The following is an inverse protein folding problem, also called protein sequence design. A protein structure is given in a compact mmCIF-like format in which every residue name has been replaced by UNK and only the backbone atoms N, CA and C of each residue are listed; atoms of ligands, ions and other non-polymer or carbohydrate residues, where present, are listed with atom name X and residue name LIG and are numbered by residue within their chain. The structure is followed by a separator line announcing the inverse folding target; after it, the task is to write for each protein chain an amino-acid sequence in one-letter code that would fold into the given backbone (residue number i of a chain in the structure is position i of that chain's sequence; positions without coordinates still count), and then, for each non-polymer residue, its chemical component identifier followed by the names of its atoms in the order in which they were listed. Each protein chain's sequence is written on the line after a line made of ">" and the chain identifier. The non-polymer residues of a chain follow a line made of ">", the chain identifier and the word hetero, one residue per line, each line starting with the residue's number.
data_IF_321254076552
#
_entry.id   IF_321254076552
#
_cell.length_a   1.000
_cell.length_b   1.000
_cell.length_c   1.000
_cell.angle_alpha   90.00
_cell.angle_beta   90.00
_cell.angle_gamma   90.00
#
_symmetry.space_group_name_H-M   'P 1'
#
loop_
_entity.id
_entity.type
_entity.pdbx_description
1 polymer ?
#
# COMPACT_ATOMS: atom_id res chain seq x y z
N UNK A 1 -34.11 -22.77 -24.36
CA UNK A 1 -34.29 -21.60 -24.65
C UNK A 1 -35.37 -20.85 -24.42
N UNK A 2 -34.69 -20.25 -23.60
CA UNK A 2 -36.26 -19.45 -23.03
C UNK A 2 -36.62 -18.45 -23.55
N UNK A 3 -37.77 -18.02 -23.83
CA UNK A 3 -38.65 -17.19 -24.12
C UNK A 3 -39.12 -16.36 -23.07
N UNK A 4 -38.40 -15.12 -23.26
CA UNK A 4 -38.72 -13.60 -22.70
C UNK A 4 -39.82 -13.18 -23.52
N UNK A 5 -40.78 -12.41 -22.86
CA UNK A 5 -42.47 -12.09 -23.42
C UNK A 5 -41.93 -11.00 -23.34
N UNK A 6 -42.67 -10.00 -24.19
CA UNK A 6 -42.53 -8.71 -25.11
C UNK A 6 -42.91 -7.58 -24.13
N UNK A 7 -43.26 -7.83 -22.55
CA UNK A 7 -43.71 -7.30 -21.03
C UNK A 7 -42.11 -7.74 -20.41
N UNK A 8 -41.52 -8.50 -20.46
CA UNK A 8 -40.42 -8.23 -19.83
C UNK A 8 -39.00 -7.22 -20.29
N UNK A 9 -39.42 -6.91 -21.73
CA UNK A 9 -38.05 -6.34 -22.69
C UNK A 9 -38.77 -5.06 -22.25
N UNK A 10 -39.96 -4.99 -22.42
CA UNK A 10 -40.71 -3.16 -22.10
C UNK A 10 -40.52 -2.62 -20.53
N UNK A 11 -40.21 -3.84 -19.72
CA UNK A 11 -40.06 -3.33 -17.77
C UNK A 11 -38.48 -3.47 -18.08
N UNK A 12 -37.68 -3.26 -18.70
CA UNK A 12 -36.07 -3.20 -18.84
C UNK A 12 -36.21 -1.75 -19.46
N UNK A 13 -36.86 -1.35 -20.35
CA UNK A 13 -36.56 -0.03 -21.17
C UNK A 13 -37.27 0.84 -20.45
N UNK A 14 -38.28 0.76 -19.60
CA UNK A 14 -39.08 1.43 -18.68
C UNK A 14 -38.10 1.76 -17.65
N UNK A 15 -37.88 1.14 -16.86
CA UNK A 15 -36.86 1.03 -15.74
C UNK A 15 -35.25 1.58 -15.97
N UNK A 16 -34.76 1.86 -17.64
CA UNK A 16 -33.64 2.48 -17.67
C UNK A 16 -34.27 4.14 -17.93
N UNK A 17 -35.27 4.26 -18.22
CA UNK A 17 -36.02 5.81 -18.67
C UNK A 17 -35.96 6.43 -17.77
N UNK A 18 -36.27 5.75 -16.80
CA UNK A 18 -37.33 6.93 -15.42
C UNK A 18 -35.71 6.98 -14.46
N UNK A 19 -34.57 6.90 -15.12
CA UNK A 19 -33.09 6.63 -14.43
C UNK A 19 -32.50 8.83 -15.02
N UNK A 20 -33.16 8.91 -15.77
CA UNK A 20 -32.90 10.32 -16.41
C UNK A 20 -33.84 11.61 -16.19
N UNK A 21 -34.80 11.79 -15.28
CA UNK A 21 -35.63 12.65 -15.16
C UNK A 21 -35.75 13.02 -13.45
N UNK A 22 -34.59 13.21 -12.88
CA UNK A 22 -34.48 13.58 -11.48
C UNK A 22 -33.36 15.21 -11.07
N UNK A 23 -33.38 15.48 -12.21
CA UNK A 23 -32.53 16.82 -11.50
C UNK A 23 -33.73 18.20 -11.95
N UNK A 24 -34.41 18.18 -10.41
CA UNK A 24 -35.41 19.43 -9.97
C UNK A 24 -34.07 20.16 -9.11
N UNK A 25 -33.89 21.64 -9.43
CA UNK A 25 -33.08 22.51 -8.73
C UNK A 25 -34.59 22.40 -7.50
N UNK A 26 -33.63 22.55 -6.31
CA UNK A 26 -33.67 22.73 -4.88
C UNK A 26 -32.86 24.35 -4.43
N UNK A 27 -33.55 25.03 -4.28
CA UNK A 27 -33.07 26.47 -3.47
C UNK A 27 -32.31 26.03 -2.13
N UNK A 28 -31.41 26.26 -2.02
CA UNK A 28 -30.93 26.58 -0.77
C UNK A 28 -31.26 27.67 0.21
N UNK A 29 -32.12 26.79 1.36
CA UNK A 29 -32.24 28.35 2.24
C UNK A 29 -31.11 27.69 3.42
N UNK A 30 -30.10 28.68 4.02
CA UNK A 30 -29.53 28.37 5.01
C UNK A 30 -29.65 28.18 6.21
N UNK A 31 -29.25 27.09 7.01
CA UNK A 31 -29.31 27.90 8.53
C UNK A 31 -27.74 27.25 8.99
N UNK A 32 -27.54 28.73 9.34
CA UNK A 32 -26.87 29.33 10.13
C UNK A 32 -26.33 27.78 11.28
N UNK A 33 -25.27 27.16 11.89
CA UNK A 33 -24.76 26.27 12.99
C UNK A 33 -23.15 26.46 12.82
N UNK A 34 -22.57 26.48 13.92
CA UNK A 34 -21.22 27.02 14.21
C UNK A 34 -20.68 25.33 14.33
N UNK A 35 -19.33 25.82 14.03
CA UNK A 35 -18.53 24.54 13.92
C UNK A 35 -18.12 23.90 15.03
N UNK A 36 -18.82 22.59 15.52
CA UNK A 36 -18.12 21.42 16.26
C UNK A 36 -17.04 20.83 15.73
N UNK A 37 -16.27 21.00 15.49
CA UNK A 37 -15.34 19.91 14.63
C UNK A 37 -14.39 18.92 15.48
N UNK A 38 -15.30 17.76 14.96
CA UNK A 38 -15.13 16.39 15.36
C UNK A 38 -14.69 15.91 13.82
N UNK A 39 -13.25 16.03 13.17
CA UNK A 39 -12.67 15.11 12.06
C UNK A 39 -12.66 13.61 12.75
N UNK A 40 -13.77 13.21 12.62
CA UNK A 40 -13.30 11.43 12.46
C UNK A 40 -12.70 10.98 11.37
N UNK A 41 -11.25 10.63 11.21
CA UNK A 41 -10.49 10.28 10.68
C UNK A 41 -10.92 8.49 10.44
N UNK A 42 -11.16 8.58 9.32
CA UNK A 42 -11.91 7.25 8.90
C UNK A 42 -10.95 6.46 8.48
N UNK A 43 -11.49 5.17 9.23
CA UNK A 43 -10.37 4.20 9.65
C UNK A 43 -9.44 3.49 8.62
N UNK A 44 -8.60 3.53 8.31
CA UNK A 44 -7.68 2.58 7.17
C UNK A 44 -8.22 1.69 6.58
N UNK A 45 -8.94 1.63 5.85
CA UNK A 45 -9.30 0.67 4.87
C UNK A 45 -8.11 -0.79 4.42
N UNK A 46 -8.53 -2.08 5.17
CA UNK A 46 -7.22 -2.97 3.88
C UNK A 46 -7.77 -3.13 3.46
N UNK A 47 -6.71 -2.99 1.65
CA UNK A 47 -6.83 -2.67 0.62
C UNK A 47 -7.80 -3.79 0.00
N UNK A 48 -8.42 -3.73 -0.03
CA UNK A 48 -9.92 -4.70 -0.15
C UNK A 48 -9.34 -5.88 -1.87
N UNK A 49 -8.37 -6.56 -1.55
CA UNK A 49 -7.99 -7.61 -2.20
C UNK A 49 -9.12 -8.43 -3.12
N UNK A 50 -9.64 -8.85 -3.84
CA UNK A 50 -10.13 -9.68 -4.26
C UNK A 50 -9.78 -11.56 -3.53
N UNK A 51 -10.33 -12.30 -3.07
CA UNK A 51 -10.68 -13.25 -2.21
C UNK A 51 -9.76 -14.18 -3.13
N UNK A 52 -8.99 -14.31 -2.18
CA UNK A 52 -7.27 -14.41 -2.94
C UNK A 52 -7.73 -16.10 -3.65
N UNK A 53 -7.18 -16.60 -4.21
CA UNK A 53 -7.86 -17.35 -5.23
C UNK A 53 -6.61 -18.66 -4.01
N UNK A 54 -6.76 -19.93 -3.34
CA UNK A 54 -6.45 -20.47 -2.93
C UNK A 54 -5.72 -21.38 -4.09
N UNK A 55 -4.37 -21.93 -3.65
CA UNK A 55 -3.49 -22.44 -4.98
C UNK A 55 -3.64 -23.89 -4.33
N UNK A 56 -4.36 -24.93 -5.34
CA UNK A 56 -4.21 -26.37 -4.97
C UNK A 56 -2.59 -26.71 -5.45
N UNK A 57 -2.05 -27.20 -4.63
CA UNK A 57 -0.28 -27.57 -4.66
C UNK A 57 -0.39 -29.34 -5.38
N UNK A 58 -0.48 -29.57 -6.82
CA UNK A 58 -0.05 -30.94 -7.40
C UNK A 58 1.64 -30.88 -7.08
N UNK A 59 1.73 -32.66 -6.65
CA UNK A 59 3.18 -32.64 -6.41
C UNK A 59 4.05 -32.02 -7.46
N UNK A 60 5.08 -32.00 -6.89
CA UNK A 60 6.51 -30.77 -7.56
C UNK A 60 6.29 -29.41 -7.06
N UNK A 61 6.91 -28.34 -6.46
CA UNK A 61 7.03 -27.15 -6.52
C UNK A 61 6.47 -26.03 -7.10
N UNK A 62 5.30 -26.40 -7.47
CA UNK A 62 4.42 -25.27 -7.97
C UNK A 62 4.30 -23.90 -7.28
N UNK A 63 4.74 -23.48 -5.70
CA UNK A 63 4.76 -22.37 -5.05
C UNK A 63 6.41 -21.84 -5.47
N UNK A 64 7.31 -22.28 -5.00
CA UNK A 64 8.38 -21.62 -5.62
C UNK A 64 8.61 -21.56 -7.28
N UNK A 65 8.34 -22.31 -8.09
CA UNK A 65 8.10 -21.93 -9.28
C UNK A 65 7.41 -20.50 -9.86
N UNK A 66 6.22 -20.21 -9.08
CA UNK A 66 5.51 -19.17 -9.20
C UNK A 66 6.47 -18.18 -8.66
N UNK A 67 7.43 -17.71 -8.16
CA UNK A 67 7.87 -16.61 -6.86
C UNK A 67 8.83 -16.32 -7.90
N UNK A 68 8.48 -15.56 -9.34
CA UNK A 68 9.08 -14.99 -10.51
C UNK A 68 10.58 -14.09 -9.90
N UNK A 69 9.62 -13.48 -8.58
CA UNK A 69 10.58 -12.33 -8.51
C UNK A 69 11.73 -12.12 -8.39
N UNK A 70 11.75 -13.61 -7.55
CA UNK A 70 13.22 -13.97 -6.87
C UNK A 70 14.28 -14.28 -7.62
N UNK A 71 13.83 -14.93 -9.17
CA UNK A 71 15.11 -14.66 -10.02
C UNK A 71 15.27 -13.66 -10.84
N UNK A 72 13.87 -12.97 -11.30
CA UNK A 72 13.87 -11.59 -11.79
C UNK A 72 14.03 -10.33 -11.41
N UNK A 73 14.55 -9.91 -9.86
CA UNK A 73 15.49 -9.36 -9.45
C UNK A 73 16.73 -9.86 -8.59
N UNK A 74 16.69 -10.94 -9.12
CA UNK A 74 18.31 -11.82 -8.51
C UNK A 74 18.70 -11.77 -7.19
N UNK A 75 17.15 -11.96 -6.22
CA UNK A 75 17.45 -12.37 -4.94
C UNK A 75 17.90 -13.95 -4.67
N UNK A 76 18.14 -15.01 -5.29
CA UNK A 76 18.53 -15.93 -5.03
C UNK A 76 20.23 -16.04 -5.28
N UNK A 77 20.36 -15.30 -5.96
CA UNK A 77 22.33 -15.05 -5.93
C UNK A 77 22.80 -14.01 -4.57
N UNK A 78 21.74 -13.38 -3.89
CA UNK A 78 22.36 -12.59 -2.90
C UNK A 78 22.24 -13.48 -1.85
N UNK A 79 21.51 -14.55 -1.76
CA UNK A 79 21.79 -15.55 -0.43
C UNK A 79 22.78 -16.23 -0.35
N UNK A 80 24.18 -15.81 -1.21
CA UNK A 80 25.29 -16.53 -0.87
C UNK A 80 26.56 -15.57 -0.06
N UNK A 81 25.52 -14.01 0.20
CA UNK A 81 26.41 -12.75 0.86
C UNK A 81 25.73 -12.74 2.03
N UNK A 82 24.22 -12.70 2.12
CA UNK A 82 23.58 -12.67 3.12
C UNK A 82 22.29 -13.14 2.99
N UNK A 83 21.57 -13.82 4.04
CA UNK A 83 19.88 -14.32 4.24
C UNK A 83 18.86 -13.59 5.03
N UNK A 84 19.46 -12.55 5.80
CA UNK A 84 18.79 -12.06 6.57
C UNK A 84 18.92 -12.17 7.96
N UNK A 85 19.97 -13.47 8.27
CA UNK A 85 20.37 -13.95 9.55
C UNK A 85 20.74 -12.43 10.29
N UNK A 86 20.14 -12.87 11.92
CA UNK A 86 20.52 -11.69 13.05
C UNK A 86 19.35 -10.02 13.05
N UNK A 87 18.57 -10.06 11.74
CA UNK A 87 17.68 -9.39 11.30
C UNK A 87 16.52 -9.57 12.11
N UNK A 88 15.83 -8.47 13.10
CA UNK A 88 14.47 -8.55 13.31
C UNK A 88 13.51 -7.46 12.95
N UNK A 89 12.40 -8.18 11.45
CA UNK A 89 11.03 -7.37 10.97
C UNK A 89 10.21 -7.40 11.83
N UNK A 90 9.64 -6.55 12.13
CA UNK A 90 8.36 -6.60 12.72
C UNK A 90 7.14 -6.43 11.64
N UNK A 91 6.26 -7.17 11.66
CA UNK A 91 5.07 -7.18 10.47
C UNK A 91 4.11 -6.93 11.48
N UNK A 92 3.26 -5.61 11.36
CA UNK A 92 2.64 -4.95 11.86
C UNK A 92 1.22 -4.61 11.28
N UNK A 93 0.43 -5.88 10.93
CA UNK A 93 -0.54 -6.56 10.46
C UNK A 93 -1.29 -7.14 10.71
N UNK A 94 -2.37 -7.81 10.27
CA UNK A 94 -3.69 -8.82 10.98
C UNK A 94 -3.18 -9.71 11.42
N UNK A 95 -1.67 -10.22 12.00
CA UNK A 95 -1.26 -11.36 12.79
C UNK A 95 -1.10 -11.97 11.12
N UNK A 96 0.41 -13.19 11.94
CA UNK A 96 0.97 -13.78 11.42
C UNK A 96 0.86 -15.61 12.10
N UNK A 97 0.30 -16.25 10.85
CA UNK A 97 0.27 -17.59 11.47
C UNK A 97 1.82 -18.56 11.79
N UNK A 98 2.06 -18.63 12.59
CA UNK A 98 3.74 -18.70 13.42
C UNK A 98 4.20 -20.31 13.20
N UNK A 99 2.45 -21.33 12.94
CA UNK A 99 2.71 -22.36 12.93
C UNK A 99 2.69 -22.99 11.66
N UNK A 100 3.05 -21.91 10.06
CA UNK A 100 2.55 -22.26 9.21
C UNK A 100 4.01 -22.96 8.92
N UNK A 101 4.45 -24.12 7.95
CA UNK A 101 5.47 -24.47 7.98
C UNK A 101 6.53 -24.10 6.84
N UNK A 102 6.46 -22.95 6.45
CA UNK A 102 7.36 -22.25 5.88
C UNK A 102 7.81 -20.84 6.82
N UNK A 103 7.27 -20.74 7.81
CA UNK A 103 7.31 -19.76 8.55
C UNK A 103 7.89 -20.06 9.92
N UNK A 104 7.89 -21.30 10.53
CA UNK A 104 8.02 -22.13 11.78
C UNK A 104 9.10 -21.87 12.17
N UNK A 105 9.87 -21.01 13.47
CA UNK A 105 10.80 -21.34 14.20
C UNK A 105 11.10 -19.68 13.73
N UNK A 106 11.41 -18.89 12.33
CA UNK A 106 11.37 -17.53 12.31
C UNK A 106 10.44 -16.57 12.80
N UNK A 107 9.39 -17.32 13.59
CA UNK A 107 8.22 -16.14 13.80
C UNK A 107 8.47 -16.59 15.47
N UNK A 108 8.70 -15.36 16.21
CA UNK A 108 9.07 -15.27 17.34
C UNK A 108 7.51 -14.98 18.32
N UNK A 109 7.36 -14.70 19.26
CA UNK A 109 5.83 -14.23 20.03
C UNK A 109 6.25 -12.27 19.84
N UNK A 110 5.47 -11.87 19.28
CA UNK A 110 4.99 -10.66 19.49
C UNK A 110 4.09 -10.26 20.26
N UNK A 111 2.94 -9.11 20.17
CA UNK A 111 1.59 -8.96 20.20
C UNK A 111 0.46 -8.34 19.27
N UNK A 112 -0.72 -8.38 20.30
CA UNK A 112 -1.79 -7.83 19.86
C UNK A 112 -2.12 -6.48 20.12
N UNK A 113 -2.21 -5.63 19.64
CA UNK A 113 -2.86 -4.09 19.38
C UNK A 113 -3.75 -4.05 19.55
N UNK A 114 -4.45 -4.50 19.16
CA UNK A 114 -6.30 -4.60 18.81
C UNK A 114 -7.09 -4.96 20.20
N UNK A 115 -6.06 -5.61 21.54
CA UNK A 115 -6.42 -6.76 22.54
C UNK A 115 -7.58 -7.36 22.31
N UNK A 116 -8.11 -8.13 20.62
CA UNK A 116 -8.85 -9.06 20.45
C UNK A 116 -8.75 -10.55 19.66
N UNK A 117 -6.90 -9.98 19.87
CA UNK A 117 -6.28 -11.12 19.23
C UNK A 117 -6.04 -12.27 20.55
N UNK A 118 -4.68 -12.90 20.04
CA UNK A 118 -4.04 -13.67 21.16
C UNK A 118 -2.18 -12.34 21.20
N UNK A 119 -2.29 -12.57 22.38
CA UNK A 119 -1.05 -11.69 23.00
C UNK A 119 -0.09 -11.87 22.13
N UNK A 120 0.78 -12.99 21.33
CA UNK A 120 1.58 -13.59 20.84
C UNK A 120 1.47 -12.48 19.41
N UNK A 121 0.35 -12.09 18.98
CA UNK A 121 0.16 -11.72 17.49
C UNK A 121 -0.19 -13.00 16.10
N UNK A 122 -0.03 -14.04 16.91
CA UNK A 122 -0.08 -15.37 15.64
C UNK A 122 -1.35 -15.43 15.28
N UNK A 123 -2.54 -14.94 15.69
CA UNK A 123 -3.96 -14.87 14.98
C UNK A 123 -4.10 -14.09 14.05
N UNK A 124 -4.92 -14.25 12.76
CA UNK A 124 -5.10 -13.44 12.12
C UNK A 124 -6.38 -12.43 12.17
N UNK A 125 -6.57 -11.50 12.30
CA UNK A 125 -7.76 -10.34 13.19
C UNK A 125 -8.16 -9.28 11.58
N UNK A 126 -9.46 -9.09 12.01
CA UNK A 126 -10.28 -8.68 10.78
C UNK A 126 -10.76 -9.06 9.44
N UNK A 127 -10.82 -8.54 8.45
CA UNK A 127 -11.63 -8.41 7.47
C UNK A 127 -11.12 -9.75 6.27
N UNK A 128 -9.58 -9.22 6.24
CA UNK A 128 -8.78 -10.31 5.71
C UNK A 128 -7.53 -10.85 6.79
N UNK A 129 -8.25 -12.45 7.81
CA UNK A 129 -7.22 -12.25 8.54
C UNK A 129 -5.49 -13.38 8.12
N UNK A 130 -5.94 -13.61 6.73
CA UNK A 130 -4.29 -13.99 5.94
C UNK A 130 -3.63 -12.73 5.97
N UNK A 131 -4.05 -11.62 5.78
CA UNK A 131 -2.62 -10.82 5.06
C UNK A 131 -1.40 -10.96 5.54
N UNK A 132 -1.47 -10.85 7.08
CA UNK A 132 -0.37 -10.79 7.77
C UNK A 132 0.95 -11.87 7.14
N UNK A 133 0.39 -13.25 7.29
CA UNK A 133 0.85 -14.54 6.81
C UNK A 133 1.51 -14.26 5.67
N UNK A 134 0.52 -13.72 4.52
CA UNK A 134 1.34 -13.30 3.50
C UNK A 134 2.31 -12.82 3.56
N UNK A 135 2.73 -10.95 4.09
CA UNK A 135 3.19 -10.73 4.19
C UNK A 135 4.12 -10.84 4.53
N UNK A 136 4.06 -11.74 5.51
CA UNK A 136 5.50 -12.20 6.58
C UNK A 136 6.26 -13.04 5.84
N UNK A 137 5.72 -14.35 4.56
CA UNK A 137 5.99 -14.87 4.14
C UNK A 137 6.59 -14.64 3.12
N UNK A 138 6.65 -12.94 2.53
CA UNK A 138 7.16 -12.43 1.72
C UNK A 138 8.59 -12.23 1.84
N UNK A 139 8.72 -11.81 3.41
CA UNK A 139 10.18 -11.16 4.20
C UNK A 139 10.87 -12.90 4.35
N UNK A 140 10.26 -13.60 5.35
CA UNK A 140 11.00 -14.70 5.61
C UNK A 140 10.16 -16.07 5.77
N UNK A 141 9.93 -16.50 4.45
CA UNK A 141 9.41 -17.60 4.32
C UNK A 141 10.85 -18.60 3.99
N UNK A 142 10.80 -19.81 4.68
CA UNK A 142 12.36 -20.48 4.69
C UNK A 142 11.99 -22.02 3.81
N UNK A 143 10.69 -22.07 3.39
CA UNK A 143 10.38 -23.14 2.09
C UNK A 143 10.23 -24.83 3.64
N UNK A 144 9.53 -25.99 3.12
CA UNK A 144 10.14 -26.85 3.77
C UNK A 144 10.38 -28.25 3.08
N UNK A 145 10.94 -29.11 3.81
CA UNK A 145 11.35 -30.39 2.53
C UNK A 145 9.40 -31.50 2.58
N UNK A 146 9.74 -31.77 1.30
CA UNK A 146 8.78 -32.59 1.02
C UNK A 146 8.47 -34.25 0.91
N UNK A 147 9.93 -33.94 1.33
CA UNK A 147 10.69 -35.68 1.40
C UNK A 147 11.09 -36.11 0.49
N UNK A 148 10.62 -35.64 -0.69
CA UNK A 148 10.73 -36.47 -2.39
C UNK A 148 11.52 -35.29 -3.21
N UNK A 149 12.08 -34.16 -3.11
CA UNK A 149 12.87 -33.48 -3.86
C UNK A 149 13.60 -32.71 -3.35
N UNK A 150 14.98 -33.13 -4.13
CA UNK A 150 16.42 -32.83 -3.27
C UNK A 150 16.41 -31.29 -3.26
N UNK A 151 17.32 -31.05 -1.57
CA UNK A 151 17.38 -29.68 -1.79
C UNK A 151 18.51 -28.93 -2.95
N UNK A 152 18.07 -27.77 -2.96
CA UNK A 152 18.86 -27.04 -4.11
C UNK A 152 19.79 -26.27 -3.53
N UNK A 153 21.11 -26.95 -4.70
CA UNK A 153 22.77 -26.50 -3.47
C UNK A 153 22.73 -24.94 -3.17
N UNK A 154 23.38 -24.71 -2.28
CA UNK A 154 23.11 -22.92 -1.80
C UNK A 154 21.91 -22.41 -1.45
N UNK A 155 20.77 -22.62 -2.35
CA UNK A 155 19.21 -21.99 -1.51
C UNK A 155 19.21 -22.57 0.13
N UNK A 156 19.31 -21.24 0.67
CA UNK A 156 18.74 -20.80 2.29
C UNK A 156 17.67 -21.85 2.23
N UNK A 157 17.26 -22.12 3.70
CA UNK A 157 16.19 -22.53 4.53
C UNK A 157 16.11 -23.83 4.77
N UNK A 158 14.77 -24.95 4.98
CA UNK A 158 14.80 -25.13 5.81
C UNK A 158 13.67 -26.82 4.24
N UNK A 159 13.98 -26.58 2.96
CA UNK A 159 13.81 -27.14 1.91
C UNK A 159 13.52 -26.61 0.54
N UNK A 160 13.23 -27.10 -0.66
CA UNK A 160 13.55 -26.59 -1.80
C UNK A 160 11.67 -26.49 -2.16
N UNK A 161 11.02 -26.95 -1.20
CA UNK A 161 9.51 -26.88 -1.20
C UNK A 161 8.58 -25.78 -0.52
N UNK A 162 7.48 -24.93 -1.23
CA UNK A 162 6.88 -23.85 -0.54
C UNK A 162 7.26 -22.71 -0.81
N UNK A 163 7.05 -21.92 0.30
CA UNK A 163 7.55 -20.07 -0.47
C UNK A 163 9.06 -20.50 0.35
N UNK A 164 9.40 -19.02 0.10
CA UNK A 164 10.40 -18.41 0.18
C UNK A 164 11.02 -17.03 -0.02
N UNK A 165 11.34 -16.74 1.45
CA UNK A 165 11.23 -15.17 1.44
C UNK A 165 12.58 -14.38 1.37
N UNK A 166 12.38 -12.82 0.57
CA UNK A 166 13.33 -12.21 0.42
C UNK A 166 14.65 -12.42 1.14
N UNK A 167 14.65 -12.78 2.53
CA UNK A 167 15.58 -12.57 4.13
C UNK A 167 15.05 -13.64 4.91
N UNK A 168 15.15 -15.36 4.64
CA UNK A 168 14.47 -16.30 4.70
C UNK A 168 14.88 -16.55 5.64
N UNK A 169 16.06 -16.24 6.77
CA UNK A 169 16.63 -16.36 8.30
C UNK A 169 16.42 -14.96 8.87
N UNK A 170 15.73 -14.29 8.75
CA UNK A 170 15.35 -13.37 9.31
C UNK A 170 14.47 -13.42 10.19
N UNK A 171 14.21 -12.74 11.08
CA UNK A 171 13.23 -13.22 12.60
C UNK A 171 12.12 -12.17 12.07
N UNK A 172 10.89 -12.63 12.29
CA UNK A 172 9.12 -11.90 12.35
C UNK A 172 9.15 -11.73 13.34
N UNK A 173 9.06 -10.63 14.12
CA UNK A 173 8.04 -10.13 15.43
C UNK A 173 6.56 -9.58 14.47
N UNK A 174 5.75 -10.68 14.99
CA UNK A 174 4.12 -10.24 14.01
C UNK A 174 3.64 -9.23 15.48
N UNK A 175 2.48 -8.40 14.60
CA UNK A 175 2.17 -7.48 15.28
C UNK A 175 0.74 -7.54 14.99
N UNK A 176 -0.05 -7.94 15.92
CA UNK A 176 -1.74 -8.29 15.11
C UNK A 176 -2.32 -6.81 15.49
N UNK A 177 -2.80 -6.15 14.06
CA UNK A 177 -3.93 -5.23 14.25
C UNK A 177 -5.67 -5.84 13.70
N UNK A 178 -6.66 -5.08 14.30
CA UNK A 178 -7.72 -5.59 13.56
C UNK A 178 -8.48 -4.07 13.16
N UNK A 179 -8.53 -4.94 11.73
CA UNK A 179 -9.08 -4.23 10.65
C UNK A 179 -10.04 -4.16 10.00
N UNK A 180 -10.74 -2.83 9.15
CA UNK A 180 -11.70 -2.86 8.32
C UNK A 180 -13.12 -3.79 9.10
N UNK A 181 -13.44 -4.16 10.20
CA UNK A 181 -14.28 -4.45 11.20
C UNK A 181 -14.81 -3.24 11.91
N UNK A 182 -16.00 -3.27 11.84
CA UNK A 182 -17.19 -2.17 12.42
C UNK A 182 -17.38 -2.76 13.67
N UNK A 183 -17.28 -2.08 14.80
CA UNK A 183 -17.94 -2.28 16.03
C UNK A 183 -17.16 -3.75 16.90
N UNK A 184 -16.37 -4.41 16.39
CA UNK A 184 -15.73 -5.50 16.95
C UNK A 184 -14.39 -4.98 17.73
N UNK A 185 -13.45 -4.24 17.36
CA UNK A 185 -12.26 -4.11 18.22
C UNK A 185 -12.47 -3.51 19.59
N UNK A 186 -11.61 -3.31 20.08
CA UNK A 186 -11.81 -2.78 21.33
C UNK A 186 -11.01 -1.11 21.46
N UNK A 187 -10.39 -1.09 20.80
CA UNK A 187 -9.37 -0.05 20.54
C UNK A 187 -9.56 0.26 18.59
N UNK A 188 -9.26 1.65 18.65
CA UNK A 188 -9.41 2.46 17.39
C UNK A 188 -7.97 2.28 16.64
N UNK A 189 -8.28 2.32 15.51
CA UNK A 189 -6.84 2.01 14.50
C UNK A 189 -5.79 3.28 14.92
N UNK A 190 -6.57 4.73 15.24
CA UNK A 190 -5.63 5.85 15.55
C UNK A 190 -4.60 5.54 17.15
N UNK A 191 -5.13 4.12 18.43
CA UNK A 191 -4.89 3.64 19.47
C UNK A 191 -3.86 2.14 18.98
N UNK A 192 -4.33 1.77 17.96
CA UNK A 192 -3.53 0.70 17.56
C UNK A 192 -1.75 0.76 17.19
N UNK A 193 -2.40 1.75 16.13
CA UNK A 193 -0.82 1.89 15.40
C UNK A 193 0.36 2.51 15.89
N UNK A 194 0.12 3.01 17.08
CA UNK A 194 1.14 3.84 17.70
C UNK A 194 1.36 2.78 18.91
N UNK A 195 0.70 1.54 19.65
CA UNK A 195 0.58 1.06 20.40
C UNK A 195 1.85 0.14 19.63
N UNK A 196 1.41 -0.10 18.32
CA UNK A 196 2.31 -1.33 17.91
C UNK A 196 3.49 -0.91 17.33
N UNK A 197 3.91 0.29 16.49
CA UNK A 197 4.95 0.49 16.31
C UNK A 197 5.69 1.08 17.29
N UNK A 198 5.63 1.59 18.80
CA UNK A 198 6.07 1.33 20.55
C UNK A 198 6.38 -0.06 20.02
N UNK A 199 5.83 -1.23 20.60
CA UNK A 199 5.95 -2.29 21.04
C UNK A 199 7.16 -2.83 19.91
N UNK A 200 7.12 -2.48 18.72
CA UNK A 200 7.93 -3.07 18.00
C UNK A 200 9.78 -2.63 18.06
N UNK A 201 9.47 -1.43 18.45
CA UNK A 201 10.78 -0.50 18.63
C UNK A 201 11.32 -1.08 20.26
N UNK A 202 10.25 -1.60 20.87
CA UNK A 202 11.05 -1.59 22.46
C UNK A 202 11.44 -3.08 22.73
N UNK A 203 10.66 -4.14 21.43
CA UNK A 203 10.66 -5.81 21.02
C UNK A 203 12.14 -5.72 20.32
N UNK A 204 12.69 -4.72 19.96
CA UNK A 204 13.87 -4.69 19.05
C UNK A 204 14.07 -5.10 17.92
N UNK A 205 12.92 -4.53 17.11
CA UNK A 205 13.08 -4.64 15.75
C UNK A 205 13.83 -3.74 15.38
N UNK A 206 14.75 -4.52 14.32
CA UNK A 206 15.57 -3.37 13.07
C UNK A 206 14.79 -2.59 12.09
N UNK A 207 13.71 -3.40 11.64
CA UNK A 207 12.50 -2.77 10.19
C UNK A 207 11.35 -3.17 11.31
N UNK A 208 10.15 -1.96 10.83
CA UNK A 208 8.98 -2.09 11.04
C UNK A 208 8.35 -2.56 9.59
N UNK A 209 7.40 -3.57 9.18
CA UNK A 209 7.22 -3.28 7.90
C UNK A 209 5.26 -2.98 7.85
N UNK A 210 4.89 -2.06 7.29
CA UNK A 210 2.81 -1.69 7.44
C UNK A 210 2.74 -1.88 5.89
N UNK A 211 2.24 -3.07 5.73
CA UNK A 211 1.33 -3.25 4.80
C UNK A 211 0.14 -2.72 4.89
N UNK A 212 -0.19 -1.50 5.83
CA UNK A 212 -1.65 -1.52 5.98
C UNK A 212 -1.64 0.22 5.30
N UNK A 213 -2.93 0.75 5.16
CA UNK A 213 -2.70 2.27 4.74
C UNK A 213 -4.00 2.77 4.54
N UNK A 214 -4.65 4.10 4.38
CA UNK A 214 -5.49 4.59 4.47
C UNK A 214 -6.25 6.03 3.23
N UNK A 215 -7.16 6.36 3.01
CA UNK A 215 -7.68 7.14 2.23
C UNK A 215 -7.36 8.41 2.69
N UNK A 216 -6.52 8.61 3.72
CA UNK A 216 -6.12 9.93 4.36
C UNK A 216 -4.61 10.06 3.63
N UNK A 217 -4.35 11.45 2.79
CA UNK A 217 -2.90 11.86 3.33
C UNK A 217 -2.32 12.38 4.62
N UNK A 218 -2.92 12.89 5.62
CA UNK A 218 -2.83 13.06 6.95
C UNK A 218 -3.17 12.28 7.92
N UNK A 219 -2.24 12.06 9.15
CA UNK A 219 -2.69 11.43 10.12
C UNK A 219 -3.16 12.03 11.49
N UNK A 220 -3.72 11.08 12.23
CA UNK A 220 -3.52 11.37 14.04
C UNK A 220 -2.49 12.16 14.60
N UNK A 221 -2.81 12.89 15.00
CA UNK A 221 -1.33 13.80 15.80
C UNK A 221 -1.31 12.68 17.09
N UNK A 222 -1.66 11.47 17.89
CA UNK A 222 -1.34 10.30 18.16
C UNK A 222 -0.30 9.35 17.82
N UNK A 223 -0.38 9.76 16.20
CA UNK A 223 1.19 8.84 15.87
C UNK A 223 2.31 9.17 15.99
N UNK A 224 2.08 10.61 15.98
CA UNK A 224 3.72 11.45 15.92
C UNK A 224 4.83 11.20 17.00
N UNK A 225 4.22 10.73 18.25
CA UNK A 225 5.56 10.36 19.17
C UNK A 225 5.86 8.62 19.28
N UNK A 226 5.36 8.09 18.05
CA UNK A 226 5.36 6.65 17.92
C UNK A 226 6.57 6.67 16.93
N UNK A 227 6.35 6.86 15.85
CA UNK A 227 7.18 7.56 14.90
C UNK A 227 8.32 8.32 14.67
N UNK A 228 8.36 9.15 15.76
CA UNK A 228 9.59 9.74 16.19
C UNK A 228 10.23 8.79 17.16
N UNK A 229 9.75 8.27 18.05
CA UNK A 229 10.25 7.64 18.80
C UNK A 229 11.44 5.78 17.85
N UNK A 230 10.45 5.73 17.03
CA UNK A 230 10.76 4.80 15.59
C UNK A 230 12.01 5.19 15.17
N UNK A 231 12.18 6.97 14.60
CA UNK A 231 13.04 7.61 14.04
C UNK A 231 14.41 7.90 15.00
N UNK A 232 14.27 8.24 16.28
CA UNK A 232 15.43 8.17 17.33
C UNK A 232 16.03 7.07 17.53
N UNK A 233 15.02 5.73 17.49
CA UNK A 233 16.26 4.15 17.88
C UNK A 233 16.04 3.87 16.52
N UNK A 234 16.56 4.55 15.17
CA UNK A 234 16.96 4.14 14.18
C UNK A 234 16.51 3.21 13.43
N UNK A 235 14.96 2.59 13.72
CA UNK A 235 14.27 1.91 13.67
C UNK A 235 13.60 2.14 12.13
N UNK A 236 13.83 1.40 10.82
CA UNK A 236 13.17 1.64 9.31
C UNK A 236 11.85 1.43 9.45
N UNK A 237 11.61 2.34 9.10
CA UNK A 237 10.13 1.59 8.83
C UNK A 237 9.89 2.19 7.37
N UNK A 238 9.15 0.81 6.83
CA UNK A 238 9.05 0.50 5.48
C UNK A 238 7.18 0.19 5.31
N UNK A 239 6.92 1.18 4.69
CA UNK A 239 5.14 1.01 4.07
C UNK A 239 4.87 1.00 3.06
N UNK A 240 3.47 0.24 2.60
CA UNK A 240 2.68 0.24 1.24
C UNK A 240 2.50 1.53 0.79
N UNK A 241 2.19 1.73 -0.24
CA UNK A 241 1.58 3.01 -0.77
C UNK A 241 0.27 3.02 -0.98
N UNK A 242 -0.43 1.85 -0.88
CA UNK A 242 -2.10 1.81 -1.30
C UNK A 242 -2.12 1.09 -2.72
N UNK A 243 -3.33 1.18 -3.07
CA UNK A 243 -3.63 0.22 -4.31
C UNK A 243 -4.68 0.74 -4.83
N UNK A 244 -4.42 1.87 -6.26
CA UNK A 244 -6.45 1.96 -6.80
C UNK A 244 -7.03 1.52 -7.41
N UNK A 245 -6.48 -0.40 -7.45
CA UNK A 245 -7.92 -0.51 -7.82
C UNK A 245 -8.34 -1.85 -6.70
N UNK A 246 -7.88 -1.04 -5.48
CA UNK A 246 -8.76 -0.82 -4.16
C UNK A 246 -9.48 0.37 -3.82
N UNK A 247 -9.46 1.34 -4.61
CA UNK A 247 -9.92 2.92 -4.91
C UNK A 247 -8.42 3.98 -4.10
N UNK A 248 -7.86 3.49 -3.46
CA UNK A 248 -6.83 4.44 -2.91
C UNK A 248 -5.92 4.53 -3.88
N UNK A 249 -6.48 6.16 -4.58
CA UNK A 249 -5.65 6.47 -6.27
C UNK A 249 -4.51 7.53 -5.61
N UNK A 250 -4.53 7.65 -4.70
CA UNK A 250 -2.94 9.00 -3.90
C UNK A 250 -2.55 7.85 -2.76
N UNK A 251 -1.18 7.93 -2.33
CA UNK A 251 -0.82 7.42 -0.91
C UNK A 251 -1.10 8.23 0.09
N UNK A 252 -2.04 7.55 0.91
CA UNK A 252 -2.68 7.72 1.85
C UNK A 252 -1.45 7.25 3.46
N UNK A 253 -1.35 8.07 4.69
CA UNK A 253 -0.91 7.11 5.83
C UNK A 253 -1.20 6.09 6.07
N UNK A 254 0.04 5.51 6.77
CA UNK A 254 1.19 5.90 7.28
C UNK A 254 2.22 6.16 6.06
N UNK A 255 2.14 5.87 4.98
CA UNK A 255 3.15 6.27 3.86
C UNK A 255 3.67 7.43 3.52
N UNK A 256 2.82 8.61 4.10
CA UNK A 256 3.41 9.81 3.24
C UNK A 256 3.90 10.51 4.61
N UNK A 257 3.83 9.67 6.31
CA UNK A 257 4.67 10.53 6.89
C UNK A 257 6.51 10.47 6.39
N UNK A 258 6.68 11.78 7.42
CA UNK A 258 8.26 11.87 7.21
C UNK A 258 8.93 10.68 7.43
N UNK A 259 10.23 10.23 6.61
CA UNK A 259 10.85 9.22 7.20
C UNK A 259 10.50 7.63 6.86
N UNK A 260 9.54 7.68 6.77
CA UNK A 260 8.76 6.29 5.97
C UNK A 260 9.39 5.73 4.94
N UNK A 261 10.18 4.94 4.27
CA UNK A 261 10.36 4.09 3.04
C UNK A 261 8.97 4.03 2.41
N UNK A 262 8.51 4.85 1.96
CA UNK A 262 7.08 4.10 0.70
C UNK A 262 7.18 3.64 0.07
N UNK A 263 6.63 2.15 -0.33
CA UNK A 263 7.00 1.51 -2.08
C UNK A 263 5.42 1.23 -2.67
N UNK A 264 6.18 2.06 -3.65
CA UNK A 264 4.85 1.45 -4.85
C UNK A 264 5.03 0.37 -5.72
N UNK A 265 4.09 -0.43 -6.46
CA UNK A 265 4.00 -1.49 -6.98
C UNK A 265 4.41 -1.21 -8.23
N UNK A 266 5.08 -2.49 -8.99
CA UNK A 266 5.28 -2.53 -10.47
C UNK A 266 4.35 -4.43 -11.06
N UNK A 267 4.07 -4.27 -11.88
CA UNK A 267 3.98 -5.17 -12.89
C UNK A 267 5.19 -6.31 -13.03
N UNK A 268 5.09 -7.59 -13.41
CA UNK A 268 6.27 -8.14 -13.97
C UNK A 268 7.13 -7.68 -14.97
N UNK A 269 6.48 -6.72 -15.74
CA UNK A 269 7.32 -5.98 -16.82
C UNK A 269 8.27 -4.68 -16.26
N UNK A 270 8.11 -4.52 -14.51
CA UNK A 270 8.63 -3.66 -14.14
C UNK A 270 7.99 -2.15 -14.68
N UNK A 271 6.77 -2.29 -15.05
CA UNK A 271 5.94 -0.92 -15.09
C UNK A 271 5.23 -0.64 -13.93
N UNK A 272 4.95 0.31 -13.65
CA UNK A 272 3.54 0.65 -13.01
C UNK A 272 2.14 0.14 -12.85
N UNK A 273 1.76 -0.20 -11.84
CA UNK A 273 1.13 -1.44 -11.72
C UNK A 273 -0.20 -0.56 -11.30
N UNK A 274 -1.11 -0.55 -12.63
CA UNK A 274 -2.38 0.90 -12.31
C UNK A 274 -3.11 0.02 -11.18
N UNK A 275 -3.14 -1.31 -11.29
CA UNK A 275 -4.06 -1.51 -9.84
C UNK A 275 -3.67 -1.53 -8.81
N UNK A 276 -2.28 -1.92 -8.79
CA UNK A 276 -1.82 -2.65 -7.52
C UNK A 276 -0.61 -1.70 -7.20
N UNK A 277 -0.86 -0.07 -7.52
CA UNK A 277 0.01 0.80 -6.67
C UNK A 277 -1.16 1.94 -7.13
N UNK A 278 -0.81 2.68 -5.95
CA UNK A 278 -1.22 3.85 -5.50
C UNK A 278 -0.06 4.93 -6.27
N UNK A 279 -0.32 6.49 -6.24
CA UNK A 279 0.33 7.50 -6.73
C UNK A 279 0.85 8.56 -5.76
N UNK A 280 2.23 8.91 -5.61
CA UNK A 280 2.28 9.67 -4.72
C UNK A 280 3.49 10.50 -4.88
N UNK A 281 3.96 11.50 -4.55
CA UNK A 281 4.80 12.01 -4.09
C UNK A 281 5.92 11.38 -3.13
N UNK A 282 5.53 10.99 -1.96
CA UNK A 282 5.95 10.10 -0.69
C UNK A 282 6.39 8.60 -1.16
N UNK A 283 6.13 8.28 -2.43
CA UNK A 283 6.28 6.90 -3.00
C UNK A 283 8.14 6.92 -3.31
N UNK A 284 9.07 5.95 -2.37
CA UNK A 284 10.82 6.11 -2.27
C UNK A 284 11.05 5.24 -3.66
N UNK A 285 10.61 3.99 -3.64
CA UNK A 285 11.19 2.88 -4.82
C UNK A 285 9.84 2.37 -4.49
N UNK A 286 9.83 1.48 -5.96
CA UNK A 286 8.94 0.16 -6.25
C UNK A 286 9.41 -0.78 -6.24
N UNK A 287 8.73 -1.50 -6.09
CA UNK A 287 9.23 -3.21 -6.14
C UNK A 287 7.69 -4.17 -6.76
N UNK A 288 8.35 -5.45 -6.85
CA UNK A 288 7.44 -6.52 -7.56
C UNK A 288 5.61 -6.40 -6.48
N UNK A 289 4.48 -6.08 -7.56
CA UNK A 289 3.80 -6.16 -6.77
C UNK A 289 2.23 -6.91 -7.03
N UNK A 290 2.53 -7.54 -8.53
CA UNK A 290 1.43 -8.19 -9.14
C UNK A 290 1.90 -10.04 -9.53
N UNK A 291 0.94 -10.35 -9.05
CA UNK A 291 0.77 -12.32 -9.28
C UNK A 291 1.83 -12.46 -8.14
N UNK A 292 1.69 -12.17 -6.98
CA UNK A 292 2.56 -12.73 -6.11
C UNK A 292 2.35 -13.77 -5.57
N UNK A 293 2.91 -14.68 -5.28
CA UNK A 293 2.58 -15.88 -4.12
C UNK A 293 3.19 -15.86 -2.93
N UNK A 294 2.25 -16.18 -2.06
CA UNK A 294 2.65 -15.87 -0.30
C UNK A 294 1.83 -17.31 0.28
N UNK A 295 2.29 -17.57 1.41
CA UNK A 295 1.81 -18.08 2.48
C UNK A 295 0.41 -17.67 2.98
N UNK A 296 -0.51 -18.89 3.48
CA UNK A 296 -1.64 -18.38 4.22
C UNK A 296 -1.99 -19.55 5.12
N UNK A 297 -2.88 -18.94 6.61
CA UNK A 297 -2.58 -20.11 7.35
C UNK A 297 -3.29 -21.26 6.82
N UNK A 298 -3.12 -22.32 8.03
CA UNK A 298 -2.97 -23.61 7.75
C UNK A 298 -2.21 -24.58 6.76
N UNK A 299 -1.09 -24.23 6.45
CA UNK A 299 -0.21 -24.54 5.39
C UNK A 299 -0.42 -24.21 3.87
N UNK A 300 -1.10 -23.40 3.39
CA UNK A 300 -1.77 -23.41 2.47
C UNK A 300 -1.42 -22.05 1.77
N UNK A 301 -1.57 -21.75 0.40
CA UNK A 301 -0.93 -20.48 -0.13
C UNK A 301 -1.96 -20.19 -1.10
N UNK A 302 -1.60 -18.77 -1.46
CA UNK A 302 -2.38 -17.92 -2.10
C UNK A 302 -1.73 -17.27 -3.42
N UNK A 303 -2.39 -17.10 -4.54
CA UNK A 303 -2.12 -15.85 -5.58
C UNK A 303 -2.27 -14.45 -4.93
N UNK A 304 -1.38 -13.48 -5.01
CA UNK A 304 -2.43 -11.84 -4.66
C UNK A 304 -1.30 -10.80 -5.37
N UNK A 305 -2.29 -9.71 -5.48
CA UNK A 305 -1.70 -8.51 -5.70
C UNK A 305 -1.83 -7.44 -5.15
N UNK A 306 -0.38 -6.18 -4.49
CA UNK A 306 -0.69 -5.05 -4.07
C UNK A 306 0.76 -4.59 -3.70
N UNK A 307 0.63 -3.19 -3.12
CA UNK A 307 1.92 -2.62 -2.46
C UNK A 307 1.87 -3.34 -1.46
N UNK A 308 1.26 -4.11 -0.85
CA UNK A 308 1.20 -4.58 0.74
C UNK A 308 1.91 -5.87 -0.11
N UNK A 309 2.53 -6.34 -1.01
CA UNK A 309 3.54 -7.31 -1.33
C UNK A 309 5.03 -6.70 -1.67
N UNK A 310 5.06 -5.91 -2.23
CA UNK A 310 6.01 -4.79 -2.46
C UNK A 310 7.06 -4.31 -1.28
N UNK A 311 5.96 -3.80 -0.52
CA UNK A 311 6.78 -3.35 0.93
C UNK A 311 7.36 -4.70 1.54
N UNK A 312 7.21 -5.89 1.83
CA UNK A 312 7.83 -7.06 2.52
C UNK A 312 8.86 -7.22 1.42
N UNK A 313 9.15 -7.32 0.19
CA UNK A 313 9.57 -7.19 -0.66
C UNK A 313 11.11 -6.70 -0.38
N UNK A 314 10.82 -5.15 0.00
CA UNK A 314 12.17 -4.05 0.23
C UNK A 314 12.20 -4.15 1.72
N UNK A 315 11.62 -4.89 2.33
CA UNK A 315 11.75 -5.13 3.91
C UNK A 315 12.63 -6.18 4.04
N UNK A 316 12.59 -7.22 3.14
CA UNK A 316 13.43 -8.47 2.91
C UNK A 316 14.97 -7.87 2.46
N UNK A 317 14.95 -7.09 1.55
CA UNK A 317 16.13 -6.34 0.80
C UNK A 317 16.70 -5.17 2.29
N UNK A 318 16.18 -4.68 3.16
CA UNK A 318 16.68 -4.09 3.66
C UNK A 318 17.27 -4.97 4.98
N UNK A 319 16.56 -6.37 5.32
CA UNK A 319 17.29 -7.24 6.42
C UNK A 319 18.64 -7.74 5.39
N UNK A 320 18.64 -7.76 4.50
CA UNK A 320 19.73 -8.43 3.45
C UNK A 320 20.99 -7.55 3.75
N UNK A 321 20.66 -6.32 3.58
CA UNK A 321 21.95 -5.40 3.77
C UNK A 321 22.20 -5.03 5.52
N UNK A 322 21.40 -5.13 5.93
CA UNK A 322 21.46 -5.06 7.61
C UNK A 322 22.37 -6.31 7.91
N UNK A 323 22.30 -7.34 7.52
CA UNK A 323 23.13 -8.36 7.69
C UNK A 323 24.63 -8.19 7.33
N UNK A 324 24.60 -7.60 5.62
CA UNK A 324 25.55 -7.57 5.38
C UNK A 324 26.79 -6.51 5.71
N UNK A 325 26.03 -5.35 6.37
CA UNK A 325 26.81 -4.33 6.75
C UNK A 325 26.14 -3.67 7.63
N UNK A 326 26.63 -4.45 9.02
CA UNK A 326 25.98 -4.72 10.59
C UNK A 326 25.94 -3.02 11.12
N UNK A 327 27.25 -2.32 10.94
CA UNK A 327 27.48 -0.96 11.53
C UNK A 327 26.63 0.16 10.88
N UNK A 328 25.94 -0.34 9.61
CA UNK A 328 25.11 0.92 8.88
C UNK A 328 24.02 0.92 9.76
N UNK A 329 23.88 2.52 10.11
CA UNK A 329 22.30 3.33 10.63
C UNK A 329 21.26 2.72 9.44
N UNK A 330 19.79 3.05 10.19
CA UNK A 330 18.96 2.60 9.10
C UNK A 330 19.07 4.00 7.96
N UNK A 331 19.02 4.82 8.28
CA UNK A 331 19.56 6.00 7.33
C UNK A 331 20.42 6.01 6.38
N UNK A 332 21.55 5.45 6.51
CA UNK A 332 22.43 4.67 5.80
C UNK A 332 21.58 3.43 4.60
N UNK A 333 21.06 2.54 5.39
CA UNK A 333 20.06 1.67 4.71
C UNK A 333 19.34 2.01 3.96
N UNK A 334 18.46 2.99 3.93
CA UNK A 334 17.36 3.89 3.44
C UNK A 334 18.01 4.55 2.32
N UNK A 335 19.64 5.34 2.41
CA UNK A 335 20.32 5.56 1.32
C UNK A 335 20.62 4.96 0.01
N UNK A 336 21.27 3.06 0.61
CA UNK A 336 21.44 2.57 -0.43
C UNK A 336 20.71 2.14 -1.22
N UNK A 337 19.29 1.73 -0.70
CA UNK A 337 17.93 1.22 -1.08
C UNK A 337 17.91 2.23 -2.42
N UNK A 338 17.38 3.94 -1.80
CA UNK A 338 16.85 4.71 -2.53
C UNK A 338 17.88 4.52 -3.86
N UNK A 339 19.57 5.19 -3.73
CA UNK A 339 20.36 5.42 -4.54
C UNK A 339 20.75 3.95 -5.83
N UNK A 340 20.34 3.01 -5.30
CA UNK A 340 20.93 1.61 -6.13
C UNK A 340 19.91 1.29 -6.94
N UNK A 341 18.39 1.98 -7.21
CA UNK A 341 17.51 1.67 -7.86
C UNK A 341 17.36 1.97 -9.28
N UNK A 342 17.19 1.29 -10.29
CA UNK A 342 16.60 1.24 -11.67
C UNK A 342 15.78 2.72 -12.10
N UNK A 343 16.48 3.76 -12.48
CA UNK A 343 15.24 4.88 -12.64
C UNK A 343 14.58 4.30 -13.73
N UNK A 344 12.73 4.75 -13.19
CA UNK A 344 11.73 4.60 -14.32
C UNK A 344 10.95 5.27 -14.24
N UNK A 345 10.17 5.45 -15.47
CA UNK A 345 9.22 6.44 -15.81
C UNK A 345 9.65 7.99 -16.39
N UNK A 346 9.71 8.74 -15.83
CA UNK A 346 10.18 10.25 -15.96
C UNK A 346 11.14 10.29 -15.29
N UNK A 347 12.44 10.65 -16.05
CA UNK A 347 13.90 10.84 -15.18
C UNK A 347 14.08 11.12 -13.67
N UNK A 348 14.74 10.85 -13.01
CA UNK A 348 14.78 11.20 -11.36
C UNK A 348 14.03 10.54 -10.35
N UNK A 349 13.27 11.39 -9.94
CA UNK A 349 11.80 11.06 -8.64
C UNK A 349 10.89 11.51 -8.84
N UNK A 350 9.76 10.36 -9.64
CA UNK A 350 8.52 10.62 -9.81
C UNK A 350 7.82 10.19 -9.01
N UNK A 351 6.32 10.52 -9.03
CA UNK A 351 5.63 10.24 -8.36
C UNK A 351 4.56 8.56 -8.39
N UNK A 352 5.21 7.83 -9.48
CA UNK A 352 4.80 6.16 -9.52
C UNK A 352 5.92 5.71 -9.07
N UNK A 353 7.40 5.51 -9.58
CA UNK A 353 8.33 4.84 -8.73
C UNK A 353 9.24 5.40 -8.27
N UNK A 354 8.97 6.53 -7.60
CA UNK A 354 10.08 7.58 -6.39
C UNK A 354 11.33 7.44 -7.88
N UNK A 355 12.22 7.07 -6.78
CA UNK A 355 14.03 6.91 -6.93
C UNK A 355 13.85 5.62 -8.28
N UNK A 356 12.77 4.76 -8.60
CA UNK A 356 12.81 3.78 -9.37
C UNK A 356 12.34 2.56 -8.68
N UNK A 357 12.80 1.06 -9.71
CA UNK A 357 12.62 0.30 -9.31
C UNK A 357 13.60 -0.49 -8.63
N UNK A 358 13.41 -1.14 -7.58
CA UNK A 358 14.61 -1.97 -6.60
C UNK A 358 15.89 -2.61 -7.38
N UNK A 359 17.14 -2.52 -7.12
CA UNK A 359 17.80 -3.22 -7.52
C UNK A 359 18.79 -3.87 -6.28
N UNK A 360 18.40 -4.98 -6.34
CA UNK A 360 18.75 -5.64 -4.96
C UNK A 360 20.74 -6.03 -4.95
N UNK A 361 20.81 -6.07 -6.06
CA UNK A 361 22.40 -6.43 -6.50
C UNK A 361 22.95 -5.26 -6.42
N UNK A 362 22.68 -4.37 -6.74
CA UNK A 362 23.32 -2.84 -6.61
C UNK A 362 23.19 -2.54 -4.97
N UNK A 363 22.56 -2.84 -4.76
CA UNK A 363 21.78 -2.47 -3.33
C UNK A 363 22.97 -2.89 -2.20
N UNK A 364 23.16 -3.57 -2.86
CA UNK A 364 24.51 -5.20 -1.40
C UNK A 364 26.21 -4.97 -2.61
N UNK A 365 26.05 -4.23 -2.99
CA UNK A 365 27.48 -3.63 -3.98
C UNK A 365 28.25 -3.03 -2.96
N UNK A 366 29.02 -2.93 -2.82
CA UNK A 366 30.33 -2.05 -1.32
C UNK A 366 30.34 -0.74 -2.24
N UNK A 367 30.54 -0.16 -3.51
CA UNK A 367 30.35 0.77 -4.08
C UNK A 367 29.03 1.48 -3.60
N UNK A 368 27.97 0.90 -3.07
CA UNK A 368 26.75 2.27 -3.33
C UNK A 368 27.01 2.60 -2.19
N UNK A 369 26.38 4.29 -2.36
CA UNK A 369 26.38 5.10 -1.24
C UNK A 369 25.57 5.18 0.04
N UNK A 370 26.17 5.35 1.10
CA UNK A 370 25.75 4.96 2.57
C UNK A 370 26.39 5.99 3.67
N UNK A 371 26.35 7.01 2.89
CA UNK A 371 26.93 7.88 4.29
C UNK A 371 25.98 8.87 4.48
N UNK A 372 24.34 8.77 5.09
CA UNK A 372 23.49 9.74 4.72
C UNK A 372 23.22 9.71 6.64
N UNK A 373 23.66 10.69 7.27
CA UNK A 373 23.96 11.13 8.58
C UNK A 373 22.20 11.59 9.34
N UNK A 374 21.03 12.07 8.20
CA UNK A 374 20.11 11.82 8.30
C UNK A 374 19.01 11.20 7.17
N UNK A 375 18.12 10.61 7.35
CA UNK A 375 17.07 10.42 6.73
C UNK A 375 16.71 11.03 5.52
N UNK A 376 16.84 10.18 4.17
CA UNK A 376 16.82 11.07 3.03
C UNK A 376 15.54 10.92 2.80
N UNK A 377 14.54 10.72 3.47
CA UNK A 377 12.99 10.79 3.20
C UNK A 377 12.47 11.91 3.97
N UNK A 378 13.00 12.50 4.41
CA UNK A 378 12.64 13.56 5.97
C UNK A 378 12.82 13.20 6.90
N UNK A 379 12.63 13.91 8.01
CA UNK A 379 12.31 13.64 9.46
C UNK A 379 11.03 14.08 10.11
N UNK A 380 10.51 13.18 10.99
CA UNK A 380 9.12 13.16 11.69
C UNK A 380 9.33 13.76 12.72
N UNK A 381 10.58 14.05 13.41
CA UNK A 381 10.83 15.06 14.59
C UNK A 381 10.90 16.29 13.86
N UNK A 382 11.46 16.40 13.03
CA UNK A 382 11.26 18.18 12.21
C UNK A 382 10.07 18.16 11.97
N UNK A 383 9.64 17.86 11.23
CA UNK A 383 7.99 17.53 10.52
C UNK A 383 6.92 17.82 11.89
N UNK A 384 7.01 17.53 13.01
CA UNK A 384 6.50 18.09 14.21
C UNK A 384 6.74 19.05 14.77
N UNK A 385 7.79 19.16 14.75
CA UNK A 385 8.56 20.65 15.71
C UNK A 385 7.93 21.86 15.09
N UNK A 386 7.51 21.42 13.70
CA UNK A 386 7.54 22.72 12.48
C UNK A 386 5.76 22.93 12.62
N UNK A 387 5.31 21.68 12.06
CA UNK A 387 3.79 21.52 11.78
C UNK A 387 2.38 21.15 13.11
N UNK A 388 3.32 20.89 14.44
CA UNK A 388 2.28 20.40 15.64
C UNK A 388 2.64 21.38 16.07
N UNK A 389 1.65 23.06 16.63
CA UNK A 389 1.72 23.93 17.63
C UNK A 389 1.66 23.48 18.91
N UNK A 390 3.03 23.88 20.11
CA UNK A 390 2.96 23.47 21.15
C UNK A 390 2.43 24.56 21.61
N UNK A 391 1.30 23.49 22.51
CA UNK A 391 0.19 24.14 23.54
C UNK A 391 1.14 24.02 25.06
N UNK A 392 2.52 24.48 24.41
CA UNK A 392 3.38 25.04 25.62
C UNK A 392 2.95 26.33 26.00
N UNK A 393 2.17 26.51 27.58
CA UNK A 393 1.83 27.97 28.09
C UNK A 393 3.03 29.11 27.93
N UNK A 394 3.47 30.00 27.04
CA UNK A 394 4.32 30.76 26.79
C UNK A 394 3.81 31.77 27.74
N UNK A 395 4.64 31.55 28.85
CA UNK A 395 4.43 33.35 29.45
C UNK A 395 5.00 34.29 28.78
N UNK A 396 4.28 34.96 28.77
CA UNK A 396 4.45 36.45 28.09
C UNK A 396 6.23 36.45 28.32
N UNK A 397 7.00 36.40 27.45
CA UNK A 397 8.40 37.10 27.27
C UNK A 397 8.23 38.52 27.31
N UNK A 398 8.45 39.48 28.00
CA UNK A 398 8.03 40.99 27.74
C UNK A 398 8.92 41.74 26.56
N UNK A 399 8.11 41.47 25.41
CA UNK A 399 8.96 42.36 24.48
C UNK A 399 10.11 43.39 24.53
N UNK A 400 11.31 43.42 24.19
CA UNK A 400 11.70 44.38 24.02
C UNK A 400 11.80 45.50 23.47
N UNK A 401 11.05 46.43 23.27
CA UNK A 401 10.61 47.66 23.67
C UNK A 401 11.59 48.14 21.76
N UNK A 402 10.96 48.59 21.22
CA UNK A 402 11.65 48.83 19.57
C UNK A 402 11.43 49.91 19.85
N UNK A 403 12.99 50.61 19.45
CA UNK A 403 13.34 52.34 19.60
C UNK A 403 12.61 52.25 17.52
N UNK A 404 12.71 53.66 17.88
CA UNK A 404 12.00 54.00 16.56
C UNK A 404 13.01 54.31 15.23
N UNK A 405 12.63 53.33 14.25
CA UNK A 405 13.58 53.51 13.26
C UNK A 405 12.94 54.46 12.18
N UNK A 406 13.59 55.58 11.45
CA UNK A 406 13.05 56.61 10.44
C UNK A 406 12.87 55.40 9.11
N UNK A 407 11.56 55.93 8.78
CA UNK A 407 11.52 55.48 7.21
C UNK A 407 12.02 56.64 6.25
N UNK A 408 12.75 55.91 5.60
CA UNK A 408 12.66 56.28 3.79
C UNK A 408 12.12 55.75 3.00
N UNK A 409 11.32 55.55 2.00
CA UNK A 409 10.41 54.60 1.57
C UNK A 409 10.97 54.48 0.01
N UNK A 410 10.48 53.15 -0.24
CA UNK A 410 10.23 53.03 -1.58
C UNK A 410 8.80 51.69 -1.59
N UNK A 411 7.98 52.32 -1.95
CA UNK A 411 6.54 51.32 -2.41
C UNK A 411 6.63 50.60 -3.43
N UNK A 412 7.16 49.50 -2.82
CA UNK A 412 7.47 48.31 -3.88
C UNK A 412 5.98 47.86 -4.34
N UNK A 413 4.87 48.22 -4.93
CA UNK A 413 4.10 47.53 -5.74
C UNK A 413 4.06 46.48 -5.38
N UNK A 414 2.50 46.00 -4.56
CA UNK A 414 2.52 44.27 -4.09
C UNK A 414 2.33 43.97 -5.75
N UNK A 415 3.06 42.87 -6.04
CA UNK A 415 2.59 41.88 -7.09
C UNK A 415 1.53 41.04 -7.17
N UNK A 416 0.05 41.30 -7.21
CA UNK A 416 -0.51 40.23 -7.06
C UNK A 416 -0.54 38.64 -7.25
N UNK A 417 -1.04 38.54 -5.85
CA UNK A 417 -0.29 36.62 -6.26
C UNK A 417 -1.67 36.02 -7.64
N UNK A 418 -0.87 35.42 -8.25
CA UNK A 418 -1.49 34.67 -9.63
C UNK A 418 -2.55 34.72 -9.25
N UNK A 419 -4.21 34.70 -9.77
CA UNK A 419 -5.69 34.00 -9.39
C UNK A 419 -5.28 32.79 -10.18
N UNK A 420 -5.98 31.91 -9.20
CA UNK A 420 -6.35 30.49 -10.15
C UNK A 420 -7.18 30.65 -11.19
N UNK A 421 -6.24 30.35 -12.44
CA UNK A 421 -7.16 30.15 -13.48
C UNK A 421 -8.44 29.54 -13.65
N UNK A 422 -9.78 29.47 -13.34
CA UNK A 422 -10.49 28.75 -13.44
C UNK A 422 -10.48 28.09 -14.92
N UNK A 423 -10.63 26.73 -15.09
CA UNK A 423 -10.96 26.19 -16.18
C UNK A 423 -12.15 27.06 -17.01
N UNK A 424 -12.02 27.13 -18.05
CA UNK A 424 -13.24 27.73 -18.85
C UNK A 424 -14.34 27.17 -19.09
N UNK A 425 -15.06 27.87 -18.76
CA UNK A 425 -16.77 27.48 -18.62
C UNK A 425 -17.43 27.11 -20.78
N UNK A 426 -15.98 26.53 -21.02
CA UNK A 426 -16.87 26.08 -22.58
C UNK A 426 -17.34 24.47 -22.38
N UNK A 427 -18.46 24.68 -21.86
CA UNK A 427 -19.34 24.02 -22.17
C UNK A 427 -19.61 24.00 -23.66
N UNK A 428 -18.47 23.64 -24.79
CA UNK A 428 -18.68 23.65 -26.17
C UNK A 428 -19.63 22.00 -26.12
N UNK A 429 -20.30 22.35 -27.19
CA UNK A 429 -21.32 21.64 -27.87
C UNK A 429 -21.02 19.85 -27.99
N UNK A 430 -19.63 19.88 -27.78
CA UNK A 430 -18.71 18.56 -27.62
C UNK A 430 -19.95 17.41 -26.83
N UNK A 431 -20.34 17.78 -25.34
CA UNK A 431 -20.87 16.80 -24.51
C UNK A 431 -22.30 16.78 -25.73
N UNK A 432 -23.14 17.52 -26.12
CA UNK A 432 -24.00 17.02 -26.69
C UNK A 432 -23.97 16.47 -28.01
N UNK A 433 -23.32 16.82 -28.89
CA UNK A 433 -22.46 16.03 -30.14
C UNK A 433 -22.19 14.63 -29.27
N UNK A 434 -21.52 14.36 -28.89
CA UNK A 434 -20.82 12.83 -27.93
C UNK A 434 -22.70 12.03 -27.79
N UNK A 435 -23.24 12.84 -26.99
CA UNK A 435 -25.06 12.26 -26.49
C UNK A 435 -25.74 11.79 -27.71
N UNK A 436 -25.78 13.05 -28.42
CA UNK A 436 -26.72 12.13 -29.67
C UNK A 436 -26.20 11.36 -30.65
N UNK A 437 -24.67 11.37 -30.72
CA UNK A 437 -24.23 10.39 -31.49
C UNK A 437 -24.52 9.27 -30.92
N UNK A 438 -24.68 8.55 -29.69
CA UNK A 438 -24.35 7.64 -28.76
C UNK A 438 -26.25 7.26 -28.62
N UNK A 439 -26.81 8.16 -28.30
CA UNK A 439 -28.44 7.92 -29.13
C UNK A 439 -28.84 7.49 -29.80
N UNK A 440 -27.84 8.08 -31.52
CA UNK A 440 -28.37 7.39 -32.62
C UNK A 440 -28.14 6.39 -33.26
N UNK A 441 -27.25 5.47 -32.35
CA UNK A 441 -26.30 4.57 -32.33
C UNK A 441 -27.46 3.40 -31.93
N UNK A 442 -27.97 3.93 -30.71
CA UNK A 442 -28.64 2.98 -29.86
C UNK A 442 -29.89 2.96 -30.69
N UNK A 443 -30.65 3.27 -31.58
CA UNK A 443 -31.78 3.85 -32.18
C UNK A 443 -31.91 2.77 -33.65
N UNK A 444 -30.05 2.86 -34.16
CA UNK A 444 -29.98 2.14 -35.33
C UNK A 444 -29.67 0.43 -34.95
N UNK A 445 -29.17 0.16 -33.54
CA UNK A 445 -28.74 -0.99 -33.44
C UNK A 445 -29.89 -1.78 -32.87
N UNK A 446 -30.97 -1.01 -32.09
CA UNK A 446 -32.31 -1.69 -32.00
C UNK A 446 -33.39 -1.53 -33.03
N UNK A 447 -33.34 -0.86 -34.05
CA UNK A 447 -34.19 -0.97 -35.31
C UNK A 447 -33.54 -1.84 -36.14
N UNK A 448 -31.99 -1.94 -35.95
CA UNK A 448 -31.49 -3.51 -36.80
C UNK A 448 -31.49 -4.78 -36.09
N UNK A 449 -31.87 -5.09 -34.52
CA UNK A 449 -32.14 -6.28 -34.21
C UNK A 449 -33.72 -7.05 -34.36
N UNK A 450 -34.37 -5.50 -34.56
CA UNK A 450 -36.26 -5.58 -34.39
C UNK A 450 -36.49 -6.44 -35.67
N UNK A 451 -35.66 -5.64 -37.33
CA UNK A 451 -35.81 -5.95 -38.39
C UNK A 451 -35.15 -7.58 -38.50
N UNK A 452 -34.38 -7.96 -37.70
CA UNK A 452 -33.84 -8.94 -37.72
C UNK A 452 -34.29 -10.48 -37.37
N UNK A 453 -35.54 -9.77 -35.78
CA UNK A 453 -35.65 -10.47 -35.51
C UNK A 453 -37.20 -10.83 -36.25
N UNK A 454 -38.09 -9.78 -36.72
CA UNK A 454 -39.05 -9.69 -37.95
C UNK A 454 -39.22 -10.94 -38.69
N UNK A 455 -37.93 -10.71 -39.52
CA UNK A 455 -37.43 -11.87 -40.53
C UNK A 455 -37.01 -12.96 -39.87
N UNK A 456 -36.30 -13.48 -39.27
CA UNK A 456 -36.63 -14.52 -38.10
C UNK A 456 -37.75 -15.11 -38.38
N UNK A 457 -39.28 -14.31 -37.78
CA UNK A 457 -40.33 -14.84 -37.19
C UNK A 457 -41.27 -14.89 -38.61
N UNK A 458 -40.90 -14.29 -39.84
CA UNK A 458 -41.38 -14.42 -41.28
C UNK A 458 -41.11 -15.71 -41.37
N UNK A 459 -39.59 -16.33 -41.32
CA UNK A 459 -39.06 -17.36 -41.74
C UNK A 459 -39.68 -18.62 -41.59
N UNK A 460 -39.77 -18.76 -39.83
CA UNK A 460 -40.56 -19.96 -38.73
C UNK A 460 -41.73 -20.00 -39.97
N UNK A 461 -42.96 -18.56 -39.70
CA UNK A 461 -44.46 -19.51 -40.24
C UNK A 461 -44.32 -19.92 -41.49
N UNK A 462 -43.15 -19.73 -42.62
CA UNK A 462 -43.09 -19.89 -43.90
C UNK A 462 -42.95 -22.02 -43.90
N UNK A 463 -42.90 -22.04 -43.14
CA UNK A 463 -42.47 -23.70 -42.61
C UNK A 463 -43.02 -24.74 -42.67
N UNK A 464 -44.05 -23.85 -41.60
CA UNK A 464 -45.34 -24.56 -41.45
C UNK A 464 -46.39 -25.17 -42.36
#
# INVERSE_FOLDING_TARGET
>A
MARFSLRQVLALVASALLMTTGFGAAHATEPSASPSGGTSSRAPSPSHLPSVPTIDTPRGDSIRARQYWLMQYGFADLWKEATGQGVTVAVIDTGVDGNHQDLKGNVIDGFDASGNGSGQGWKGLGVEPEHGTLVASVIAGHGHSDGGTPANPGEPGDGPAGMIGVAPEATILPISLELGTVGSSTKSVDEQIPAAVRYAVDAGADIINLSVGSDSTSWPESWDSAFTYAEEKGVIIIASAGNRGAGLTQVGAPATMPGVLTVGGVDKSKKDSWSSSSQGISIAVSAPSESMVGAIPNNKYATWSGTSAAAPTVSGLAALIMEKYPDLTGNQVIERIISSTDDAGESGRDAFYGFGVINPQRALDPDTPDSAESNPLGSMKEWVSVHRKHTGTASPTSSPTAAPVHEEGETIEAVAAPQPVRPAEDSGILPFIVLTAFGFWIVVITAGSLRRLNSLTRRASRRR
#
